data_IF_394688348761
#
_entry.id   IF_394688348761
#
_cell.length_a   1.000
_cell.length_b   1.000
_cell.length_c   1.000
_cell.angle_alpha   90.00
_cell.angle_beta   90.00
_cell.angle_gamma   90.00
#
_symmetry.space_group_name_H-M   'P 1'
#
loop_
_entity.id
_entity.type
_entity.pdbx_description
1 polymer ?
#
# COMPACT_ATOMS: atom_id res chain seq x y z
N UNK A 1 2.53 3.73 2.41
CA UNK A 1 1.45 3.54 1.74
C UNK A 1 0.20 4.13 2.00
N UNK A 2 -0.29 4.65 2.98
CA UNK A 2 -1.63 5.27 3.76
C UNK A 2 -1.50 7.02 3.23
N UNK A 3 -0.14 7.14 3.15
CA UNK A 3 0.00 8.93 2.93
C UNK A 3 -0.51 9.05 1.23
N UNK A 4 0.28 8.01 0.24
CA UNK A 4 0.01 8.30 -1.13
C UNK A 4 -1.21 7.84 -1.49
N UNK A 5 -1.76 7.46 -0.84
CA UNK A 5 -3.66 7.27 -1.05
C UNK A 5 -4.26 8.38 -0.58
N UNK A 6 -3.63 9.00 0.50
CA UNK A 6 -4.91 10.20 0.81
C UNK A 6 -4.45 11.15 -0.07
N UNK A 7 -3.22 11.32 -1.05
CA UNK A 7 -2.64 12.48 -1.40
C UNK A 7 -3.64 12.47 -2.51
N UNK A 8 -3.41 11.40 -3.16
CA UNK A 8 -4.65 10.59 -4.65
C UNK A 8 -6.15 11.19 -4.42
N UNK A 9 -6.33 10.76 -3.12
CA UNK A 9 -7.79 10.76 -2.27
C UNK A 9 -8.03 12.66 -2.48
N UNK A 10 -7.33 13.41 -1.72
CA UNK A 10 -6.93 14.79 -1.39
C UNK A 10 -7.47 15.28 -2.84
N UNK A 11 -6.87 14.72 -4.09
CA UNK A 11 -6.62 15.43 -5.35
C UNK A 11 -7.83 14.71 -5.98
N UNK A 12 -8.91 14.13 -5.91
CA UNK A 12 -10.02 13.70 -6.25
C UNK A 12 -10.99 14.50 -5.66
N UNK A 13 -10.84 15.09 -4.18
CA UNK A 13 -11.79 15.42 -3.11
C UNK A 13 -12.55 14.60 -2.55
N UNK A 14 -12.19 13.18 -2.34
CA UNK A 14 -12.62 12.02 -1.64
C UNK A 14 -12.69 12.28 -0.46
N UNK A 15 -14.17 11.96 0.26
CA UNK A 15 -14.22 11.85 1.65
C UNK A 15 -14.53 10.73 2.70
N UNK A 16 -13.52 9.69 1.78
CA UNK A 16 -13.51 8.47 2.43
C UNK A 16 -13.15 8.45 3.18
N UNK A 17 -12.53 7.72 4.62
CA UNK A 17 -12.09 7.55 5.58
C UNK A 17 -11.31 6.51 5.59
N UNK A 18 -11.63 5.22 4.93
CA UNK A 18 -10.84 4.00 4.82
C UNK A 18 -9.99 3.77 3.70
N UNK A 19 -8.77 3.36 3.84
CA UNK A 19 -7.94 3.55 2.87
C UNK A 19 -8.36 2.14 1.60
N UNK A 20 -9.28 1.63 1.56
CA UNK A 20 -9.77 0.77 0.99
C UNK A 20 -10.50 1.75 -0.23
N UNK A 21 -11.85 2.40 0.72
CA UNK A 21 -12.40 3.44 0.00
C UNK A 21 -12.03 4.42 -0.79
N UNK A 22 -10.93 4.81 -0.25
CA UNK A 22 -10.09 6.00 -0.74
C UNK A 22 -9.48 5.59 -2.85
N UNK A 23 -8.79 3.99 -2.12
CA UNK A 23 -8.67 3.55 -3.52
C UNK A 23 -9.66 3.19 -4.91
N UNK A 24 -10.73 2.80 -4.00
CA UNK A 24 -12.30 2.76 -5.22
C UNK A 24 -12.48 4.02 -5.61
N UNK A 25 -12.54 5.17 -4.85
CA UNK A 25 -12.74 6.72 -5.65
C UNK A 25 -11.46 6.92 -6.21
N UNK A 26 -10.36 6.49 -5.79
CA UNK A 26 -9.27 7.29 -6.96
C UNK A 26 -9.60 6.49 -8.01
N UNK A 27 -10.50 4.90 -8.09
CA UNK A 27 -9.95 4.09 -9.23
C UNK A 27 -11.09 4.79 -10.35
N UNK A 28 -12.10 5.44 -9.49
CA UNK A 28 -13.23 5.68 -10.36
C UNK A 28 -13.23 6.49 -11.13
N UNK A 29 -12.30 7.72 -10.39
CA UNK A 29 -11.91 8.65 -11.29
C UNK A 29 -10.49 8.86 -11.84
N UNK A 30 -10.34 7.44 -12.22
CA UNK A 30 -9.10 7.45 -13.60
C UNK A 30 -7.95 8.35 -12.89
N UNK A 31 -7.60 8.67 -12.10
CA UNK A 31 -6.30 9.69 -12.17
C UNK A 31 -5.36 8.74 -12.12
N UNK A 32 -5.02 7.60 -11.82
CA UNK A 32 -3.80 6.43 -12.15
C UNK A 32 -4.31 6.08 -13.64
N UNK A 33 -3.35 5.47 -14.13
CA UNK A 33 -3.48 4.96 -15.30
C UNK A 33 -3.81 3.49 -15.19
N UNK A 34 -4.74 2.47 -16.17
CA UNK A 34 -5.59 1.68 -15.98
C UNK A 34 -4.87 0.43 -15.36
N UNK A 35 -5.46 0.01 -14.10
CA UNK A 35 -4.97 -1.18 -13.45
C UNK A 35 -4.53 -0.82 -12.42
N UNK A 36 -3.47 0.48 -12.09
CA UNK A 36 -2.37 0.86 -11.02
C UNK A 36 -2.88 0.62 -10.09
N UNK A 37 -3.81 1.57 -9.71
CA UNK A 37 -5.12 1.48 -8.55
C UNK A 37 -5.67 0.09 -7.79
N UNK A 38 -5.84 -0.59 -8.58
CA UNK A 38 -6.20 -2.04 -8.48
C UNK A 38 -4.59 -2.88 -8.25
N UNK A 39 -3.67 -2.69 -8.76
CA UNK A 39 -2.32 -3.00 -8.04
C UNK A 39 -2.00 -2.89 -6.88
N UNK A 40 -2.25 -1.82 -6.57
CA UNK A 40 -1.87 -1.24 -5.11
C UNK A 40 -2.75 -1.30 -4.15
N UNK A 41 -4.05 -1.37 -4.51
CA UNK A 41 -4.96 -2.44 -3.46
C UNK A 41 -5.03 -3.62 -2.79
N UNK A 42 -4.33 -4.74 -4.04
CA UNK A 42 -4.01 -5.75 -4.08
C UNK A 42 -2.67 -6.25 -3.29
N UNK A 43 -1.37 -4.32 -3.46
CA UNK A 43 -0.30 -5.30 -2.94
C UNK A 43 -0.48 -4.53 -1.20
N UNK A 44 -1.90 -3.73 -1.05
CA UNK A 44 -2.07 -3.14 -0.07
C UNK A 44 -2.45 -4.16 1.14
N UNK A 45 -3.53 -5.06 0.19
CA UNK A 45 -4.32 -6.05 0.97
C UNK A 45 -3.15 -7.13 1.67
N UNK A 46 -2.16 -7.74 0.63
CA UNK A 46 -1.35 -8.12 1.11
C UNK A 46 -0.61 -8.29 2.08
N UNK A 47 0.43 -6.89 2.21
CA UNK A 47 1.22 -5.92 2.95
C UNK A 47 0.59 -6.25 4.57
N UNK A 48 -0.97 -5.72 4.32
CA UNK A 48 -1.43 -5.92 5.43
C UNK A 48 -1.61 -7.10 6.32
N UNK A 49 -2.04 -7.97 5.55
CA UNK A 49 -1.94 -9.57 5.85
C UNK A 49 -1.00 -10.14 6.41
N UNK A 50 -0.15 -9.97 5.73
CA UNK A 50 1.17 -10.24 6.25
C UNK A 50 2.06 -9.94 7.65
N UNK A 51 1.46 -8.67 7.76
CA UNK A 51 1.74 -7.54 8.91
C UNK A 51 0.89 -8.39 10.12
N UNK A 52 -0.33 -8.04 9.91
CA UNK A 52 -1.39 -8.52 11.04
C UNK A 52 -1.03 -10.06 11.41
N UNK A 53 -0.69 -11.42 10.37
CA UNK A 53 0.03 -12.59 10.48
C UNK A 53 1.48 -12.59 11.53
N UNK A 54 1.91 -11.69 11.46
CA UNK A 54 3.27 -11.46 12.01
C UNK A 54 3.28 -10.87 13.67
N UNK A 55 2.69 -9.88 13.67
CA UNK A 55 1.75 -9.36 14.80
C UNK A 55 0.79 -10.66 15.77
N UNK A 56 0.04 -11.36 15.19
CA UNK A 56 -0.56 -12.63 15.93
C UNK A 56 0.38 -13.61 16.40
N UNK A 57 1.57 -13.93 15.77
CA UNK A 57 2.72 -14.46 16.37
C UNK A 57 3.40 -14.05 17.71
N UNK A 58 3.75 -12.92 17.48
CA UNK A 58 4.37 -12.26 18.10
C UNK A 58 3.58 -12.27 19.75
N UNK A 59 1.97 -12.00 19.56
CA UNK A 59 1.40 -11.78 20.68
C UNK A 59 0.97 -13.31 21.20
N UNK A 60 1.17 -14.38 20.64
CA UNK A 60 1.18 -15.63 20.98
C UNK A 60 2.47 -16.50 21.45
N UNK A 61 3.16 -15.79 20.87
CA UNK A 61 5.10 -16.14 21.92
C UNK A 61 5.41 -15.26 22.68
N UNK A 62 4.25 -14.27 23.10
CA UNK A 62 4.26 -13.03 24.15
C UNK A 62 5.28 -12.34 23.94
N UNK A 63 6.01 -11.60 22.74
CA UNK A 63 7.11 -10.86 22.60
C UNK A 63 5.64 -9.29 22.13
N UNK A 64 6.72 -8.44 22.09
CA UNK A 64 5.88 -7.32 21.74
C UNK A 64 5.59 -6.81 19.98
N UNK A 65 4.30 -7.02 19.71
CA UNK A 65 4.49 -6.84 18.04
C UNK A 65 4.77 -5.12 17.62
N UNK A 66 4.76 -5.67 16.61
CA UNK A 66 5.39 -4.10 15.98
C UNK A 66 5.31 -4.25 14.13
N UNK A 67 5.33 -3.05 13.79
CA UNK A 67 5.17 -3.09 11.85
C UNK A 67 6.36 -3.75 11.27
N UNK A 68 6.90 -4.14 11.80
CA UNK A 68 8.07 -4.99 11.13
C UNK A 68 7.52 -6.09 10.43
N UNK A 69 8.10 -6.64 9.51
CA UNK A 69 8.14 -7.95 8.62
C UNK A 69 9.35 -8.60 8.70
N UNK A 70 9.29 -9.67 9.77
CA UNK A 70 10.51 -10.84 9.72
C UNK A 70 10.75 -11.92 8.40
N UNK A 71 11.06 -11.31 7.29
CA UNK A 71 11.27 -12.28 6.10
C UNK A 71 11.99 -13.38 6.25
N UNK A 72 12.80 -13.70 7.53
CA UNK A 72 13.57 -14.87 7.31
C UNK A 72 12.49 -16.10 7.64
N UNK A 73 11.23 -15.45 8.82
CA UNK A 73 10.37 -16.61 8.53
C UNK A 73 9.40 -17.01 8.09
N UNK A 74 9.46 -16.22 6.53
CA UNK A 74 8.74 -16.38 5.30
C UNK A 74 9.48 -17.82 4.40
N UNK A 75 8.39 -18.29 3.85
CA UNK A 75 8.76 -19.08 2.80
C UNK A 75 8.79 -18.02 1.34
N UNK A 76 10.12 -18.89 0.47
CA UNK A 76 10.55 -18.34 -0.25
C UNK A 76 9.42 -17.40 -1.15
N UNK A 77 8.26 -18.58 -1.22
CA UNK A 77 7.34 -17.78 -1.91
C UNK A 77 6.70 -16.79 -1.79
N UNK A 78 6.18 -16.41 -0.21
CA UNK A 78 5.94 -15.30 0.33
C UNK A 78 6.27 -14.26 0.39
N UNK A 79 7.99 -14.27 0.41
CA UNK A 79 8.48 -13.15 -0.09
C UNK A 79 9.29 -13.05 -0.91
N UNK A 80 8.90 -13.86 -1.93
CA UNK A 80 8.94 -13.30 -3.65
C UNK A 80 7.42 -12.37 -3.81
N UNK A 81 6.12 -12.72 -3.09
CA UNK A 81 5.12 -12.37 -3.67
C UNK A 81 5.14 -10.43 -2.81
N UNK A 82 5.83 -10.75 -1.32
CA UNK A 82 5.81 -9.60 -0.65
C UNK A 82 6.71 -8.69 -1.24
N UNK A 83 8.06 -8.91 -1.71
CA UNK A 83 8.43 -8.13 -2.76
C UNK A 83 7.99 -7.53 -3.70
N UNK A 84 6.84 -8.07 -4.48
CA UNK A 84 6.23 -7.77 -5.49
C UNK A 84 5.34 -6.46 -5.30
N UNK A 85 4.89 -6.80 -4.21
CA UNK A 85 4.27 -5.52 -3.47
C UNK A 85 4.95 -4.73 -3.16
N UNK A 86 5.77 -4.36 -2.40
CA UNK A 86 6.80 -3.31 -2.04
C UNK A 86 7.44 -2.59 -3.81
N UNK A 87 7.75 -3.42 -4.94
CA UNK A 87 7.60 -2.97 -5.90
C UNK A 87 6.64 -2.39 -6.49
N UNK A 88 5.56 -2.37 -6.54
CA UNK A 88 4.11 -1.83 -6.97
C UNK A 88 4.28 -0.73 -5.50
N UNK A 89 4.23 -0.80 -5.09
CA UNK A 89 3.95 0.08 -3.29
C UNK A 89 5.34 1.81 -4.11
N UNK A 90 6.58 1.26 -4.56
CA UNK A 90 7.64 1.97 -4.58
C UNK A 90 7.22 2.67 -6.33
N UNK A 91 6.58 1.93 -6.84
CA UNK A 91 6.32 2.14 -8.31
C UNK A 91 5.48 3.45 -8.42
N UNK A 92 4.13 3.15 -7.35
CA UNK A 92 2.99 4.43 -7.32
C UNK A 92 3.82 5.54 -6.35
N UNK A 93 4.94 5.43 -5.46
CA UNK A 93 5.33 6.75 -5.12
C UNK A 93 6.34 7.48 -5.93
N UNK A 94 6.67 6.41 -6.79
CA UNK A 94 7.39 7.57 -8.28
C UNK A 94 6.82 8.11 -9.19
N UNK A 95 5.58 7.43 -9.43
CA UNK A 95 4.89 8.24 -9.89
C UNK A 95 3.67 9.32 -9.43
N UNK A 96 3.64 9.95 -8.33
CA UNK A 96 3.51 10.60 -7.37
C UNK A 96 4.58 12.15 -7.55
N UNK A 97 5.98 11.66 -7.85
CA UNK A 97 6.89 12.98 -8.26
C UNK A 97 6.67 14.00 -9.60
N UNK A 98 6.12 12.60 -9.89
CA UNK A 98 5.50 12.94 -11.95
C UNK A 98 3.99 14.03 -11.77
N UNK A 99 3.11 13.26 -11.45
CA UNK A 99 1.97 13.67 -11.05
C UNK A 99 1.86 15.54 -10.57
N UNK A 100 1.94 15.82 -8.78
CA UNK A 100 2.35 16.39 -8.14
C UNK A 100 3.62 17.02 -8.54
N UNK A 101 4.22 17.56 -9.40
CA UNK A 101 5.51 18.39 -9.66
C UNK A 101 4.95 19.57 -9.09
N UNK A 102 5.44 20.60 -8.42
CA UNK A 102 5.22 21.85 -8.41
C UNK A 102 5.83 22.61 -9.60
N UNK A 103 4.36 23.04 -9.86
CA UNK A 103 4.90 24.20 -11.09
C UNK A 103 6.14 25.09 -10.70
N UNK A 104 7.34 24.98 -11.23
CA UNK A 104 8.44 26.03 -10.90
C UNK A 104 7.95 27.35 -11.06
N UNK A 105 7.98 28.23 -9.85
CA UNK A 105 7.98 29.48 -10.10
C UNK A 105 9.49 29.91 -10.74
#
# INVERSE_FOLDING_TARGET
>A
MADLIRVHALAIGSRSQNSFERLDDINDAGILPKGRGMDLKDAMELIYMVRIRHQALDIENGEKPDNNIEPEHMSDFERRNLKAAFQILSNAQNFMKYRYQRSGK
#
